data_IF_031002276806
#
_entry.id   IF_031002276806
#
_cell.length_a   1.000
_cell.length_b   1.000
_cell.length_c   1.000
_cell.angle_alpha   90.00
_cell.angle_beta   90.00
_cell.angle_gamma   90.00
#
_symmetry.space_group_name_H-M   'P 1'
#
loop_
_entity.id
_entity.type
_entity.pdbx_description
1 polymer ?
#
# COMPACT_ATOMS: atom_id res chain seq x y z
N UNK A 1 -20.65 -4.68 -15.01
CA UNK A 1 -19.68 -5.01 -13.66
C UNK A 1 -20.35 -3.80 -13.73
N UNK A 2 -20.95 -4.27 -11.68
CA UNK A 2 -21.18 -2.78 -10.73
C UNK A 2 -20.30 -1.92 -10.46
N UNK A 3 -19.14 -1.46 -10.96
CA UNK A 3 -18.27 -0.70 -10.70
C UNK A 3 -18.61 0.46 -10.58
N UNK A 4 -18.36 1.18 -9.33
CA UNK A 4 -18.68 2.74 -9.05
C UNK A 4 -17.42 3.75 -9.04
N UNK A 5 -16.16 2.90 -9.16
CA UNK A 5 -15.05 3.96 -8.92
C UNK A 5 -14.27 3.37 -10.96
N UNK A 6 -14.81 4.00 -11.67
CA UNK A 6 -14.04 4.02 -12.73
C UNK A 6 -13.08 4.62 -13.12
N UNK A 7 -13.41 6.03 -12.72
CA UNK A 7 -12.44 6.86 -12.40
C UNK A 7 -11.91 7.69 -11.43
N UNK A 8 -10.99 8.06 -11.24
CA UNK A 8 -10.05 8.44 -9.73
C UNK A 8 -11.00 9.64 -9.36
N UNK A 9 -11.82 10.68 -10.15
CA UNK A 9 -12.65 11.34 -9.49
C UNK A 9 -13.85 11.12 -8.94
N UNK A 10 -14.54 9.87 -8.94
CA UNK A 10 -15.10 8.94 -8.79
C UNK A 10 -15.18 8.84 -7.32
N UNK A 11 -14.10 8.46 -6.91
CA UNK A 11 -13.59 7.98 -5.76
C UNK A 11 -13.28 9.61 -5.07
N UNK A 12 -12.96 10.87 -5.56
CA UNK A 12 -12.91 11.52 -4.78
C UNK A 12 -13.59 12.27 -4.38
N UNK A 13 -14.80 12.21 -5.35
CA UNK A 13 -16.45 12.53 -5.09
C UNK A 13 -16.84 11.73 -4.23
N UNK A 14 -16.48 10.39 -4.31
CA UNK A 14 -17.29 9.92 -3.09
C UNK A 14 -16.60 9.95 -1.70
N UNK A 15 -15.47 10.32 -1.52
CA UNK A 15 -15.01 10.53 -0.04
C UNK A 15 -15.82 12.34 -0.12
N UNK A 16 -16.11 13.22 -0.66
CA UNK A 16 -16.75 13.77 -0.26
C UNK A 16 -18.11 13.95 -0.22
N UNK A 17 -18.90 12.94 -0.21
CA UNK A 17 -20.21 13.01 -0.13
C UNK A 17 -20.85 12.39 1.04
N UNK A 18 -21.87 12.38 2.07
CA UNK A 18 -22.44 11.89 3.21
C UNK A 18 -22.37 10.43 3.31
N UNK A 19 -21.90 9.74 2.01
CA UNK A 19 -22.01 8.01 1.83
C UNK A 19 -20.29 7.83 2.33
N UNK A 20 -19.32 8.54 1.85
CA UNK A 20 -17.89 8.64 1.72
C UNK A 20 -17.66 8.87 3.29
N UNK A 21 -18.46 9.98 3.91
CA UNK A 21 -17.77 10.45 5.55
C UNK A 21 -17.90 8.96 6.22
N UNK A 22 -18.95 8.61 6.04
CA UNK A 22 -19.63 7.27 6.79
C UNK A 22 -18.98 6.28 6.43
N UNK A 23 -18.12 5.88 5.48
CA UNK A 23 -17.88 4.61 5.24
C UNK A 23 -16.83 3.73 5.54
N UNK A 24 -17.52 2.76 5.52
CA UNK A 24 -16.39 1.22 6.16
C UNK A 24 -15.90 0.24 5.00
N UNK A 25 -15.56 1.35 4.46
CA UNK A 25 -14.99 -0.06 3.06
C UNK A 25 -13.53 -0.35 3.28
N UNK A 26 -13.02 0.36 3.72
CA UNK A 26 -11.49 0.14 4.41
C UNK A 26 -10.53 0.51 3.66
N UNK A 27 -9.79 0.18 3.67
CA UNK A 27 -8.05 0.81 3.35
C UNK A 27 -7.98 0.72 1.92
N UNK A 28 -8.41 -0.32 1.05
CA UNK A 28 -8.73 -0.13 -0.35
C UNK A 28 -10.33 -0.35 -0.93
N UNK A 29 -11.13 0.75 0.01
CA UNK A 29 -12.53 0.45 -0.69
C UNK A 29 -12.62 0.96 -1.96
N UNK A 30 -11.38 1.75 -2.26
CA UNK A 30 -11.86 2.09 -3.91
C UNK A 30 -11.30 1.14 -4.77
N UNK A 31 -10.90 -0.51 -4.41
CA UNK A 31 -11.18 -1.35 -5.50
C UNK A 31 -12.63 -2.08 -5.03
N UNK A 32 -12.95 -2.88 -6.09
CA UNK A 32 -14.11 -2.71 -6.28
C UNK A 32 -14.00 -4.40 -7.22
N UNK A 33 -15.02 -5.77 -7.21
CA UNK A 33 -15.32 -6.77 -7.64
C UNK A 33 -16.32 -6.36 -8.41
N UNK A 34 -16.69 -7.62 -9.56
CA UNK A 34 -17.53 -7.43 -10.15
C UNK A 34 -19.14 -6.82 -9.60
N UNK A 35 -19.20 -7.00 -8.47
CA UNK A 35 -20.35 -6.98 -8.00
C UNK A 35 -20.45 -5.26 -7.21
N UNK A 36 -19.07 -4.99 -7.31
CA UNK A 36 -19.06 -3.45 -6.64
C UNK A 36 -18.37 -3.75 -5.23
N UNK A 37 -18.10 -4.77 -4.48
CA UNK A 37 -17.83 -5.19 -3.64
C UNK A 37 -16.51 -4.98 -3.11
N UNK A 38 -15.78 -3.93 -1.99
CA UNK A 38 -14.89 -3.59 -1.49
C UNK A 38 -13.85 -4.97 -1.23
N UNK A 39 -12.74 -5.21 -1.45
CA UNK A 39 -11.62 -6.45 -1.01
C UNK A 39 -11.92 -6.82 0.61
N UNK A 40 -11.96 -8.07 0.70
CA UNK A 40 -12.44 -7.75 2.70
C UNK A 40 -10.57 -7.39 2.75
N UNK A 41 -10.26 -7.71 4.24
CA UNK A 41 -9.26 -7.45 4.88
C UNK A 41 -7.82 -8.12 4.47
N UNK A 42 -8.50 -9.41 4.71
CA UNK A 42 -7.29 -10.45 3.70
C UNK A 42 -7.13 -10.04 2.58
N UNK A 43 -7.95 -10.44 2.31
CA UNK A 43 -7.52 -10.01 0.13
C UNK A 43 -6.34 -8.54 0.29
N UNK A 44 -6.97 -7.76 1.11
CA UNK A 44 -6.21 -6.52 0.66
C UNK A 44 -4.95 -6.31 1.39
N UNK A 45 -4.35 -6.96 2.02
CA UNK A 45 -3.15 -7.18 2.59
C UNK A 45 -2.32 -8.33 1.74
N UNK A 46 -3.30 -9.59 0.93
CA UNK A 46 -2.63 -10.24 -0.37
C UNK A 46 -2.16 -9.39 -1.22
N UNK A 47 -2.84 -8.56 -1.22
CA UNK A 47 -2.60 -7.73 -2.74
C UNK A 47 -1.33 -6.95 -2.28
N UNK A 48 -1.41 -5.77 -1.13
CA UNK A 48 -0.26 -5.50 -0.85
C UNK A 48 0.94 -6.67 -0.75
N UNK A 49 0.62 -7.70 -0.46
CA UNK A 49 1.43 -8.39 -0.15
C UNK A 49 2.71 -8.55 -1.71
N UNK A 50 1.49 -9.21 -2.44
CA UNK A 50 2.04 -9.47 -4.13
C UNK A 50 2.72 -8.02 -4.82
N UNK A 51 2.18 -6.60 -4.33
CA UNK A 51 2.76 -5.42 -4.70
C UNK A 51 4.07 -5.11 -4.70
N UNK A 52 4.42 -5.60 -3.05
CA UNK A 52 5.82 -5.41 -2.42
C UNK A 52 6.63 -6.27 -2.98
N UNK A 53 6.59 -7.49 -3.60
CA UNK A 53 7.00 -8.81 -4.13
C UNK A 53 7.37 -7.99 -5.82
N UNK A 54 6.49 -7.35 -6.74
CA UNK A 54 6.72 -7.13 -8.11
C UNK A 54 7.49 -5.47 -7.63
N UNK A 55 7.53 -5.03 -6.74
CA UNK A 55 8.74 -3.84 -5.97
C UNK A 55 10.11 -4.53 -6.13
N UNK A 56 10.16 -5.89 -5.67
CA UNK A 56 11.47 -6.35 -4.73
C UNK A 56 12.10 -6.71 -6.28
N UNK A 57 10.99 -7.49 -7.18
CA UNK A 57 11.86 -7.68 -8.97
C UNK A 57 12.54 -6.56 -9.33
N UNK A 58 11.49 -5.50 -9.40
CA UNK A 58 12.33 -4.15 -9.91
C UNK A 58 13.34 -4.10 -9.20
N UNK A 59 13.85 -4.07 -8.17
CA UNK A 59 15.18 -4.21 -7.30
C UNK A 59 16.22 -4.67 -8.13
N UNK A 60 15.79 -6.08 -8.13
CA UNK A 60 16.64 -7.00 -8.58
C UNK A 60 17.37 -6.65 -10.42
N UNK A 61 16.47 -6.06 -10.85
CA UNK A 61 16.73 -5.86 -12.06
C UNK A 61 17.49 -4.06 -12.05
N UNK A 62 17.20 -3.78 -11.09
CA UNK A 62 18.53 -2.38 -10.72
C UNK A 62 17.24 -1.65 -11.62
N UNK A 63 15.85 -1.63 -11.39
CA UNK A 63 14.67 -0.39 -12.89
C UNK A 63 13.85 0.20 -11.46
N UNK A 64 14.15 -0.11 -9.83
CA UNK A 64 13.40 0.55 -9.05
C UNK A 64 13.76 2.12 -8.80
N UNK A 65 12.54 2.81 -9.12
CA UNK A 65 12.77 3.95 -9.05
C UNK A 65 13.33 4.87 -8.01
N UNK A 66 13.47 6.17 -8.26
CA UNK A 66 13.52 6.79 -6.46
C UNK A 66 12.11 7.13 -5.99
N UNK A 67 11.43 7.63 -6.81
CA UNK A 67 9.84 8.04 -6.43
C UNK A 67 9.01 7.16 -7.65
N UNK A 68 7.60 6.49 -7.52
CA UNK A 68 7.39 5.73 -7.74
C UNK A 68 6.94 6.34 -9.38
N UNK A 69 6.22 7.74 -8.76
CA UNK A 69 6.33 8.30 -10.71
C UNK A 69 6.80 8.11 -11.80
N UNK A 70 8.69 8.17 -11.34
CA UNK A 70 9.79 7.72 -12.24
C UNK A 70 10.01 6.58 -12.92
N UNK A 71 9.00 5.48 -12.55
CA UNK A 71 9.05 3.98 -13.04
C UNK A 71 9.25 4.27 -14.48
N UNK A 72 9.94 3.65 -15.00
CA UNK A 72 10.08 3.59 -16.51
C UNK A 72 9.05 2.16 -16.98
N UNK A 73 8.62 2.74 -17.89
CA UNK A 73 7.44 2.02 -19.00
C UNK A 73 7.51 1.11 -18.63
N UNK A 74 8.52 -0.13 -19.31
CA UNK A 74 8.53 -1.47 -18.97
C UNK A 74 8.30 -2.16 -17.46
N UNK A 75 9.09 -1.12 -16.40
CA UNK A 75 8.68 -1.35 -15.19
C UNK A 75 7.33 -1.35 -14.88
N UNK A 76 6.54 -0.34 -15.19
CA UNK A 76 5.14 -0.13 -15.20
C UNK A 76 4.33 -1.27 -15.88
N UNK A 77 4.80 -1.65 -16.86
CA UNK A 77 4.21 -2.59 -17.35
C UNK A 77 4.37 -3.85 -17.01
N UNK A 78 5.02 -4.05 -16.74
CA UNK A 78 5.73 -5.40 -15.79
C UNK A 78 4.57 -5.05 -14.14
N UNK A 79 4.31 -4.20 -13.53
CA UNK A 79 3.34 -4.15 -12.44
C UNK A 79 2.13 -4.31 -12.31
N UNK A 80 1.63 -3.96 -13.45
CA UNK A 80 -0.14 -3.44 -14.16
C UNK A 80 -0.24 -4.96 -14.35
N UNK A 81 0.70 -5.68 -15.29
CA UNK A 81 0.64 -6.88 -15.68
C UNK A 81 0.45 -8.14 -14.33
N UNK A 82 1.22 -8.17 -13.30
CA UNK A 82 1.61 -8.65 -12.27
C UNK A 82 0.28 -8.45 -11.67
N UNK A 83 -0.22 -7.11 -11.05
CA UNK A 83 -1.19 -6.91 -10.39
C UNK A 83 -3.01 -7.30 -10.93
N UNK A 84 -2.79 -6.99 -12.05
CA UNK A 84 -4.08 -7.27 -12.83
C UNK A 84 -4.59 -8.49 -12.75
N UNK A 85 -3.37 -9.65 -13.44
CA UNK A 85 -3.78 -10.99 -13.77
C UNK A 85 -3.50 -11.64 -12.28
N UNK A 86 -3.14 -11.15 -11.17
CA UNK A 86 -3.36 -11.83 -9.39
C UNK A 86 -4.57 -11.10 -9.37
N UNK A 87 -4.91 -9.81 -9.32
CA UNK A 87 -6.51 -9.56 -9.13
C UNK A 87 -7.40 -8.41 -9.83
N UNK A 88 -7.82 -9.34 -10.49
CA UNK A 88 -8.84 -8.64 -11.66
C UNK A 88 -9.53 -7.47 -11.75
N UNK A 89 -9.69 -7.09 -10.32
CA UNK A 89 -10.27 -5.52 -9.78
C UNK A 89 -9.45 -4.67 -10.09
N UNK A 90 -8.36 -5.05 -10.71
CA UNK A 90 -7.37 -3.33 -11.17
C UNK A 90 -7.75 -3.61 -12.21
N UNK A 91 -8.02 -4.37 -13.13
CA UNK A 91 -8.88 -4.42 -14.86
C UNK A 91 -9.92 -3.06 -14.69
N UNK A 92 -10.56 -2.90 -12.85
CA UNK A 92 -11.96 -2.66 -13.13
C UNK A 92 -11.46 -0.69 -13.11
N UNK A 93 -10.52 0.10 -13.40
CA UNK A 93 -9.90 1.14 -13.68
C UNK A 93 -10.08 1.43 -14.90
N UNK A 94 -9.65 3.00 -15.54
CA UNK A 94 -9.49 4.16 -16.33
C UNK A 94 -8.26 4.15 -16.44
N UNK A 95 -7.43 3.95 -17.11
CA UNK A 95 -5.81 3.88 -17.25
C UNK A 95 -5.10 3.79 -16.15
N UNK A 96 -5.70 2.56 -15.24
CA UNK A 96 -5.35 1.77 -14.04
C UNK A 96 -4.68 2.33 -13.56
N UNK A 97 -5.79 3.43 -13.07
CA UNK A 97 -5.80 4.88 -11.82
C UNK A 97 -5.85 3.88 -10.75
N UNK A 98 -6.40 2.73 -10.03
CA UNK A 98 -6.27 2.63 -8.81
C UNK A 98 -5.18 1.44 -8.44
N UNK A 99 -4.18 1.33 -9.61
CA UNK A 99 -2.92 0.48 -9.07
C UNK A 99 -1.94 1.51 -8.93
N UNK A 100 -1.81 2.87 -9.64
CA UNK A 100 -1.30 3.80 -9.53
C UNK A 100 -1.24 4.52 -8.17
N UNK A 101 -2.52 4.64 -8.19
CA UNK A 101 -2.47 5.12 -6.76
C UNK A 101 -2.20 4.33 -5.48
N UNK A 102 -2.63 3.37 -5.40
CA UNK A 102 -2.64 2.37 -4.30
C UNK A 102 -0.40 2.17 -4.11
N UNK A 103 0.12 2.21 -5.33
CA UNK A 103 1.65 1.98 -5.68
C UNK A 103 2.41 3.49 -5.03
N UNK A 104 1.80 4.77 -5.66
CA UNK A 104 2.41 6.13 -5.28
C UNK A 104 1.98 6.11 -4.01
N UNK A 105 0.81 6.26 -3.35
CA UNK A 105 0.66 6.33 -1.64
C UNK A 105 1.52 4.72 -0.84
N UNK A 106 1.95 3.69 -1.22
CA UNK A 106 2.30 2.68 -0.38
C UNK A 106 4.03 2.40 -0.56
N UNK A 107 4.47 2.90 -1.80
CA UNK A 107 5.67 2.59 -2.12
C UNK A 107 6.50 3.69 -1.40
N UNK A 108 6.48 4.75 -1.04
CA UNK A 108 7.65 5.64 -0.61
C UNK A 108 7.92 5.06 0.72
N UNK A 109 6.76 4.61 1.20
CA UNK A 109 6.94 3.92 2.88
C UNK A 109 7.71 2.71 3.21
N UNK A 110 7.62 2.41 1.54
CA UNK A 110 7.97 0.41 1.74
C UNK A 110 9.95 0.73 1.20
N UNK A 111 9.80 1.54 0.13
CA UNK A 111 11.23 2.17 -0.60
C UNK A 111 12.20 2.71 0.80
N UNK A 112 11.80 3.17 2.06
CA UNK A 112 12.02 3.78 2.90
C UNK A 112 13.07 3.14 3.66
N UNK A 113 12.28 1.87 3.80
CA UNK A 113 12.58 0.86 4.84
C UNK A 113 13.76 -0.31 3.98
N UNK A 114 13.56 -0.60 2.73
CA UNK A 114 14.12 -1.71 2.52
C UNK A 114 15.27 -1.07 1.14
N UNK A 115 15.32 -0.05 0.36
CA UNK A 115 16.01 0.00 -0.32
C UNK A 115 16.65 1.68 -0.25
N UNK A 116 18.21 2.05 -0.75
CA UNK A 116 18.40 2.45 -0.16
C UNK A 116 18.43 3.91 -0.99
N UNK A 117 19.21 5.41 -1.14
CA UNK A 117 18.84 6.17 -2.29
C UNK A 117 19.30 5.97 -3.82
N UNK A 118 20.21 4.84 -4.28
CA UNK A 118 20.76 4.29 -5.32
C UNK A 118 19.83 3.16 -5.90
N UNK A 119 18.61 3.22 -5.21
CA UNK A 119 17.27 1.79 -5.79
C UNK A 119 18.50 0.43 -5.34
N UNK A 120 18.75 0.62 -4.68
CA UNK A 120 19.65 -1.03 -4.17
C UNK A 120 19.21 -1.17 -2.76
N UNK A 121 18.57 -2.92 -2.24
CA UNK A 121 18.51 -3.15 -1.17
C UNK A 121 19.78 -2.47 0.00
N UNK A 122 18.88 -2.38 1.14
CA UNK A 122 19.89 -1.46 2.09
C UNK A 122 20.15 -2.79 2.79
N UNK A 123 22.14 -2.96 3.19
CA UNK A 123 22.35 -4.08 3.43
C UNK A 123 21.44 -3.95 4.91
N UNK A 124 21.51 -5.54 5.53
CA UNK A 124 21.15 -5.96 6.64
C UNK A 124 22.51 -5.37 8.17
N UNK A 125 22.34 -4.39 8.66
CA UNK A 125 22.92 -3.90 9.70
C UNK A 125 23.00 -5.48 10.44
N UNK A 126 24.33 -6.15 10.58
CA UNK A 126 24.39 -7.37 11.03
C UNK A 126 23.88 -7.31 12.38
N UNK A 127 22.85 -8.00 12.74
CA UNK A 127 23.01 -8.53 14.30
C UNK A 127 23.36 -9.59 13.97
N UNK A 128 24.66 -9.87 14.38
CA UNK A 128 26.19 -11.19 14.86
C UNK A 128 24.93 -12.61 14.89
N UNK A 129 25.66 -13.67 14.49
CA UNK A 129 25.03 -14.63 14.94
C UNK A 129 24.66 -14.41 15.85
N UNK A 130 23.60 -14.83 15.61
CA UNK A 130 22.88 -15.70 16.94
C UNK A 130 22.11 -17.65 16.49
N UNK A 131 23.13 -18.27 17.15
CA UNK A 131 22.68 -20.00 16.49
C UNK A 131 21.49 -20.21 17.82
N UNK A 132 20.73 -21.29 17.17
CA UNK A 132 19.92 -21.77 17.37
C UNK A 132 18.49 -21.30 17.04
N UNK A 133 17.05 -21.58 16.52
CA UNK A 133 16.39 -22.25 16.27
C UNK A 133 15.13 -21.94 18.01
N UNK A 134 13.99 -21.53 17.48
CA UNK A 134 13.11 -21.14 18.13
C UNK A 134 11.63 -21.35 17.26
N UNK A 135 10.79 -22.17 16.98
CA UNK A 135 9.44 -21.62 16.45
C UNK A 135 8.80 -20.60 17.24
N UNK A 136 7.64 -19.53 17.22
CA UNK A 136 6.78 -19.21 17.20
C UNK A 136 6.14 -18.27 16.58
N UNK A 137 4.78 -18.11 16.66
CA UNK A 137 4.07 -16.78 15.65
C UNK A 137 3.56 -16.31 16.61
N UNK A 138 3.23 -15.28 15.90
CA UNK A 138 2.67 -13.70 17.04
C UNK A 138 2.17 -12.60 16.09
N UNK A 139 0.54 -12.90 16.26
CA UNK A 139 -0.25 -11.72 15.69
C UNK A 139 -0.47 -11.08 17.19
N UNK A 140 -0.18 -9.40 17.47
CA UNK A 140 -1.07 -8.62 18.05
C UNK A 140 -0.43 -7.16 18.30
N UNK A 141 -1.31 -6.23 17.34
CA UNK A 141 -1.48 -5.05 17.96
C UNK A 141 -0.81 -4.16 19.13
N UNK A 142 -0.59 -2.86 18.30
CA UNK A 142 -0.06 -1.62 18.64
C UNK A 142 -0.73 -0.87 19.62
N UNK A 143 -0.27 -0.68 20.38
CA UNK A 143 -0.96 0.01 21.80
C UNK A 143 -1.10 1.63 21.18
N UNK A 144 -2.11 2.23 21.65
CA UNK A 144 -2.00 3.29 22.21
C UNK A 144 -0.99 4.00 23.00
N UNK A 145 -0.55 5.47 22.48
CA UNK A 145 0.40 6.04 23.77
C UNK A 145 -0.40 7.31 24.25
N UNK A 146 -1.08 7.82 25.04
CA UNK A 146 -1.56 8.86 25.69
C UNK A 146 -0.14 9.38 27.23
N UNK A 147 -0.77 10.55 26.98
CA UNK A 147 -0.14 11.43 27.61
C UNK A 147 -0.14 13.18 27.54
N UNK A 148 -1.44 13.97 27.70
CA UNK A 148 -1.10 14.62 29.75
C UNK A 148 0.01 15.60 29.40
N UNK A 149 0.03 16.89 29.70
CA UNK A 149 -1.52 17.71 30.76
C UNK A 149 -1.50 18.66 30.22
N UNK A 150 -2.30 19.57 30.63
CA UNK A 150 -2.62 21.26 30.85
C UNK A 150 -1.58 21.73 31.70
N UNK A 151 -1.00 23.05 31.73
CA UNK A 151 -0.82 24.10 33.09
C UNK A 151 -1.18 25.45 32.50
N UNK A 152 -2.60 25.79 33.23
CA UNK A 152 -2.36 26.70 33.42
C UNK A 152 -2.01 27.11 34.49
N UNK A 153 -1.50 28.99 34.55
CA UNK A 153 -1.00 28.87 35.63
C UNK A 153 -2.09 30.48 35.99
N UNK A 154 -2.44 30.71 37.04
CA UNK A 154 -3.28 31.56 37.72
C UNK A 154 -2.09 32.32 38.91
N UNK A 155 -2.14 33.62 38.70
CA UNK A 155 -1.61 34.49 39.56
C UNK A 155 -1.89 36.23 39.11
N UNK A 156 -2.31 36.78 40.15
CA UNK A 156 -2.76 37.12 41.38
C UNK A 156 -3.50 38.56 41.20
#
# INVERSE_FOLDING_TARGET
PSIRFWYREDWDKYLESAEGQTSTRGMLGYLEDEKGDPPSDQVAKAIQKVLRGGWAELVNWQMAPTTWGRLSASGRTFIHNLMENAYPMFKFAHDGWKLEFLASTSYPAWRKTYIDDNGRWKSKKGKGPKDEDEDDSMDEIGKKRKGSRCAFKSEG
#
